data_IF_716533078013
#
_entry.id   IF_716533078013
#
_cell.length_a   1.000
_cell.length_b   1.000
_cell.length_c   1.000
_cell.angle_alpha   90.00
_cell.angle_beta   90.00
_cell.angle_gamma   90.00
#
_symmetry.space_group_name_H-M   'P 1'
#
loop_
_entity.id
_entity.type
_entity.pdbx_description
1 polymer ?
#
# COMPACT_ATOMS: atom_id res chain seq x y z
N UNK A 1 -21.25 -17.31 -6.19
CA UNK A 1 -22.09 -18.51 -5.16
C UNK A 1 -23.01 -17.53 -4.55
N UNK A 2 -23.53 -16.67 -4.55
CA UNK A 2 -24.52 -15.57 -4.26
C UNK A 2 -25.92 -16.36 -4.91
N UNK A 3 -25.69 -16.27 -6.65
CA UNK A 3 -26.24 -16.80 -7.26
C UNK A 3 -26.84 -18.29 -6.90
N UNK A 4 -25.36 -19.19 -7.14
CA UNK A 4 -25.58 -20.54 -6.47
C UNK A 4 -26.58 -21.05 -5.08
N UNK A 5 -26.53 -19.99 -4.13
CA UNK A 5 -27.77 -20.14 -3.30
C UNK A 5 -28.80 -19.86 -3.10
N UNK A 6 -29.14 -18.67 -3.57
CA UNK A 6 -30.27 -18.66 -4.83
C UNK A 6 -31.21 -19.38 -5.41
N UNK A 7 -30.04 -20.53 -6.12
CA UNK A 7 -30.65 -21.16 -7.03
C UNK A 7 -30.10 -23.10 -6.72
N UNK A 8 -30.31 -23.43 -5.72
CA UNK A 8 -29.74 -24.62 -5.27
C UNK A 8 -29.90 -26.18 -6.34
N UNK A 9 -30.78 -25.94 -7.34
CA UNK A 9 -30.85 -26.55 -7.98
C UNK A 9 -30.49 -26.42 -9.21
N UNK A 10 -29.95 -26.93 -10.70
CA UNK A 10 -29.27 -26.87 -11.30
C UNK A 10 -30.00 -26.33 -12.55
N UNK A 11 -29.67 -24.62 -12.35
CA UNK A 11 -30.45 -23.81 -13.24
C UNK A 11 -29.64 -23.64 -14.89
N UNK A 12 -30.43 -24.13 -15.76
CA UNK A 12 -29.72 -23.60 -16.85
C UNK A 12 -30.15 -22.40 -17.07
N UNK A 13 -28.27 -21.41 -17.03
CA UNK A 13 -28.28 -20.34 -17.18
C UNK A 13 -28.96 -19.44 -18.77
N UNK A 14 -29.40 -20.33 -19.07
CA UNK A 14 -30.73 -20.09 -20.07
C UNK A 14 -31.74 -19.33 -19.76
N UNK A 15 -32.23 -19.62 -18.33
CA UNK A 15 -33.36 -19.65 -18.15
C UNK A 15 -33.36 -17.85 -17.31
N UNK A 16 -32.31 -17.17 -17.20
CA UNK A 16 -31.47 -15.99 -17.09
C UNK A 16 -30.99 -15.30 -17.65
N UNK A 17 -30.41 -15.87 -18.79
CA UNK A 17 -29.88 -15.01 -20.10
C UNK A 17 -30.08 -15.24 -21.42
N UNK A 18 -31.72 -16.03 -21.45
CA UNK A 18 -31.94 -16.27 -23.11
C UNK A 18 -31.09 -17.03 -23.64
N UNK A 19 -31.60 -17.25 -24.62
CA UNK A 19 -31.22 -18.36 -26.06
C UNK A 19 -29.65 -18.84 -25.69
N UNK A 20 -28.82 -17.48 -25.42
CA UNK A 20 -27.15 -17.71 -25.73
C UNK A 20 -26.71 -18.35 -24.37
N UNK A 21 -27.30 -18.68 -23.42
CA UNK A 21 -26.52 -18.84 -22.01
C UNK A 21 -26.09 -20.51 -22.29
N UNK A 22 -24.86 -20.65 -21.28
CA UNK A 22 -23.83 -21.88 -21.52
C UNK A 22 -24.45 -22.20 -20.17
N UNK A 23 -24.64 -24.00 -20.03
CA UNK A 23 -24.44 -24.40 -18.98
C UNK A 23 -23.72 -23.81 -18.15
N UNK A 24 -24.28 -23.50 -16.46
CA UNK A 24 -23.15 -23.17 -15.47
C UNK A 24 -22.84 -24.85 -14.65
N UNK A 25 -21.77 -25.38 -14.79
CA UNK A 25 -21.07 -26.57 -14.40
C UNK A 25 -20.73 -26.62 -12.79
N UNK A 26 -21.18 -26.86 -11.86
CA UNK A 26 -20.38 -26.89 -10.74
C UNK A 26 -19.22 -28.09 -9.99
N UNK A 27 -18.60 -28.01 -9.95
CA UNK A 27 -17.88 -28.97 -9.51
C UNK A 27 -17.76 -29.71 -8.30
N UNK A 28 -18.12 -30.98 -8.46
CA UNK A 28 -18.32 -31.40 -6.59
C UNK A 28 -17.32 -31.34 -5.58
N UNK A 29 -15.93 -31.31 -6.22
CA UNK A 29 -14.59 -31.09 -5.84
C UNK A 29 -14.57 -30.34 -5.43
N UNK A 30 -14.77 -28.53 -5.89
CA UNK A 30 -14.72 -27.23 -5.85
C UNK A 30 -13.76 -27.23 -4.27
N UNK A 31 -13.89 -27.82 -2.94
CA UNK A 31 -13.21 -27.60 -1.75
C UNK A 31 -11.72 -28.11 -1.77
N UNK A 32 -11.98 -29.70 -2.69
CA UNK A 32 -10.68 -30.23 -2.52
C UNK A 32 -9.63 -29.03 -3.33
N UNK A 33 -10.19 -28.50 -4.49
CA UNK A 33 -9.39 -27.38 -5.97
C UNK A 33 -8.85 -26.63 -5.35
N UNK A 34 -10.02 -25.74 -4.00
CA UNK A 34 -9.86 -24.48 -3.33
C UNK A 34 -8.18 -24.78 -2.32
N UNK A 35 -8.11 -26.26 -1.74
CA UNK A 35 -7.44 -26.82 -0.95
C UNK A 35 -6.01 -26.64 -1.10
N UNK A 36 -6.28 -27.39 -2.48
CA UNK A 36 -5.20 -27.62 -3.42
C UNK A 36 -4.34 -26.23 -4.05
N UNK A 37 -5.52 -25.44 -4.62
CA UNK A 37 -4.96 -23.89 -4.90
C UNK A 37 -4.30 -23.37 -3.73
N UNK A 38 -5.07 -23.18 -2.47
CA UNK A 38 -4.29 -22.16 -1.27
C UNK A 38 -3.18 -23.46 -0.97
N UNK A 39 -3.10 -24.61 -0.99
CA UNK A 39 -1.82 -25.08 -0.43
C UNK A 39 -0.51 -24.94 -1.42
N UNK A 40 -0.60 -24.37 -2.57
CA UNK A 40 0.06 -23.75 -3.87
C UNK A 40 0.26 -22.61 -3.45
N UNK A 41 -0.42 -21.37 -4.01
CA UNK A 41 -0.31 -20.25 -3.77
C UNK A 41 -0.39 -19.53 -2.18
N UNK A 42 -0.49 -20.19 -1.37
CA UNK A 42 -0.58 -19.67 -0.32
C UNK A 42 -1.66 -18.58 0.34
N UNK A 43 -2.52 -18.37 -0.99
CA UNK A 43 -3.83 -17.21 -0.95
C UNK A 43 -4.76 -17.93 -1.59
N UNK A 44 -6.08 -17.52 -1.87
CA UNK A 44 -7.06 -17.97 -3.09
C UNK A 44 -7.56 -16.73 -4.30
N UNK A 45 -6.53 -15.55 -3.95
CA UNK A 45 -6.60 -15.27 -5.58
C UNK A 45 -6.04 -15.28 -6.73
N UNK A 46 -4.95 -15.80 -7.00
CA UNK A 46 -4.02 -16.74 -7.65
C UNK A 46 -5.07 -17.88 -8.13
N UNK A 47 -4.66 -18.18 -9.54
CA UNK A 47 -5.54 -19.46 -9.81
C UNK A 47 -4.67 -20.11 -10.67
N UNK A 48 -5.25 -21.11 -11.28
CA UNK A 48 -4.39 -21.74 -12.28
C UNK A 48 -4.24 -21.05 -13.76
N UNK A 49 -4.76 -19.77 -13.85
CA UNK A 49 -4.61 -18.75 -15.15
C UNK A 49 -3.45 -18.62 -14.88
N UNK A 50 -2.47 -18.46 -13.66
CA UNK A 50 -1.21 -18.07 -13.96
C UNK A 50 -0.31 -18.83 -14.79
N UNK A 51 -0.17 -19.96 -14.53
CA UNK A 51 0.19 -20.80 -15.54
C UNK A 51 0.03 -20.56 -16.82
N UNK A 52 -1.08 -20.36 -17.16
CA UNK A 52 -1.50 -20.14 -18.73
C UNK A 52 -0.86 -18.71 -18.85
N UNK A 53 -0.40 -17.47 -18.31
CA UNK A 53 0.18 -16.24 -18.19
C UNK A 53 1.50 -16.45 -18.74
N UNK A 54 1.98 -17.21 -17.52
CA UNK A 54 3.76 -17.68 -17.74
C UNK A 54 3.78 -18.27 -18.96
N UNK A 55 2.83 -19.67 -19.74
CA UNK A 55 3.01 -20.58 -20.79
C UNK A 55 2.87 -19.55 -21.68
N UNK A 56 1.88 -18.58 -22.07
CA UNK A 56 1.93 -17.85 -23.33
C UNK A 56 3.00 -16.57 -23.09
N UNK A 57 3.74 -16.29 -22.20
CA UNK A 57 4.71 -15.59 -22.49
C UNK A 57 4.28 -13.85 -21.72
N UNK A 58 2.71 -13.84 -21.74
CA UNK A 58 2.33 -12.84 -20.76
C UNK A 58 2.87 -12.09 -19.48
N UNK A 59 3.20 -12.89 -18.77
CA UNK A 59 3.88 -12.75 -17.65
C UNK A 59 5.16 -13.42 -17.58
N UNK A 60 5.84 -13.12 -16.30
CA UNK A 60 7.29 -13.29 -16.09
C UNK A 60 7.52 -13.11 -14.64
N UNK A 61 7.66 -14.03 -14.06
CA UNK A 61 8.37 -13.82 -12.57
C UNK A 61 9.66 -13.86 -12.46
N UNK A 62 10.07 -13.58 -11.22
CA UNK A 62 11.88 -13.70 -11.13
C UNK A 62 11.91 -15.45 -10.43
N UNK A 63 12.47 -15.85 -11.19
CA UNK A 63 13.07 -17.01 -10.25
C UNK A 63 13.56 -17.23 -9.45
N UNK A 64 12.55 -17.64 -8.08
CA UNK A 64 12.99 -17.97 -6.91
C UNK A 64 13.44 -19.20 -6.26
N UNK A 65 14.13 -19.34 -5.46
CA UNK A 65 14.62 -20.51 -4.61
C UNK A 65 13.61 -20.81 -3.43
N UNK A 66 13.33 -21.97 -3.08
CA UNK A 66 12.12 -22.09 -2.12
C UNK A 66 12.40 -23.84 -1.71
N UNK A 67 12.16 -23.93 -0.50
CA UNK A 67 12.12 -25.40 0.20
C UNK A 67 10.93 -25.89 0.75
N UNK A 68 10.78 -26.87 0.88
CA UNK A 68 9.24 -27.13 1.65
C UNK A 68 9.42 -26.53 3.00
N UNK A 69 10.17 -26.35 3.76
CA UNK A 69 9.73 -25.48 5.18
C UNK A 69 9.78 -23.56 4.85
N UNK A 70 9.72 -23.68 3.26
CA UNK A 70 9.54 -22.03 2.83
C UNK A 70 7.61 -21.80 2.65
N UNK A 71 7.44 -23.40 2.32
CA UNK A 71 5.69 -23.05 2.43
C UNK A 71 4.59 -22.16 3.29
N UNK A 72 3.62 -21.99 3.02
CA UNK A 72 3.08 -20.56 3.60
C UNK A 72 2.35 -21.60 4.97
N UNK A 73 1.49 -22.94 4.73
CA UNK A 73 0.94 -23.96 5.37
C UNK A 73 2.17 -25.44 5.74
N UNK A 74 2.17 -25.19 7.24
CA UNK A 74 2.78 -27.01 7.50
C UNK A 74 1.67 -27.47 8.07
N UNK A 75 0.84 -27.59 8.62
CA UNK A 75 -0.02 -28.38 8.87
C UNK A 75 -1.16 -27.60 8.23
N UNK A 76 -1.93 -29.17 8.13
CA UNK A 76 -3.76 -29.38 7.67
C UNK A 76 -4.55 -28.28 8.66
N UNK A 77 -4.35 -28.28 9.81
CA UNK A 77 -5.26 -27.26 10.39
C UNK A 77 -4.72 -26.11 9.98
N UNK A 78 -3.24 -25.68 9.54
CA UNK A 78 -3.32 -24.23 9.20
C UNK A 78 -4.33 -23.70 7.88
N UNK A 79 -4.04 -24.81 7.04
CA UNK A 79 -5.36 -24.63 6.20
C UNK A 79 -6.47 -24.49 6.55
N UNK A 80 -6.99 -25.57 7.07
CA UNK A 80 -8.62 -25.61 7.38
C UNK A 80 -8.85 -24.25 8.53
N UNK A 81 -7.50 -23.49 9.01
CA UNK A 81 -7.84 -22.10 9.71
C UNK A 81 -8.06 -20.72 8.52
N UNK A 82 -7.35 -20.65 7.70
CA UNK A 82 -7.25 -19.81 6.95
C UNK A 82 -8.44 -19.56 6.03
N UNK A 83 -9.04 -21.42 5.22
CA UNK A 83 -10.30 -21.37 4.85
C UNK A 83 -11.92 -21.25 6.02
N UNK A 84 -11.60 -21.13 7.26
CA UNK A 84 -12.79 -20.94 8.00
C UNK A 84 -12.27 -18.95 7.84
N UNK A 85 -11.47 -18.85 8.47
CA UNK A 85 -10.93 -17.06 8.17
C UNK A 85 -11.62 -16.25 6.94
N UNK A 86 -11.40 -17.49 5.49
CA UNK A 86 -11.70 -16.78 4.32
C UNK A 86 -13.44 -17.00 4.28
N UNK A 87 -14.00 -17.78 4.87
CA UNK A 87 -15.57 -18.39 5.40
C UNK A 87 -16.36 -16.74 6.15
N UNK A 88 -15.41 -16.44 6.58
CA UNK A 88 -15.95 -15.54 7.60
C UNK A 88 -16.11 -13.80 6.83
N UNK A 89 -14.90 -13.94 6.26
CA UNK A 89 -15.14 -13.00 4.95
C UNK A 89 -15.99 -12.45 4.02
N UNK A 90 -16.44 -14.31 2.86
CA UNK A 90 -17.55 -14.40 2.31
C UNK A 90 -18.41 -13.67 3.40
N UNK A 91 -18.76 -13.88 4.60
CA UNK A 91 -19.92 -14.10 5.00
C UNK A 91 -20.17 -12.49 5.38
N UNK A 92 -18.85 -11.44 5.87
CA UNK A 92 -19.28 -10.30 5.65
C UNK A 92 -19.60 -9.19 4.49
N UNK A 93 -19.13 -9.73 3.28
CA UNK A 93 -19.40 -9.53 1.79
C UNK A 93 -20.63 -9.82 1.54
N UNK A 94 -21.25 -10.69 1.97
CA UNK A 94 -22.92 -11.27 2.41
C UNK A 94 -23.68 -10.33 2.95
N UNK A 95 -23.35 -9.68 3.43
CA UNK A 95 -23.90 -8.90 4.90
C UNK A 95 -24.73 -9.70 5.86
N UNK A 96 -23.86 -10.79 6.23
CA UNK A 96 -24.26 -11.71 7.60
C UNK A 96 -24.31 -10.55 8.69
N UNK A 97 -24.89 -10.64 9.41
CA UNK A 97 -24.55 -10.00 10.64
C UNK A 97 -23.44 -10.51 11.55
N UNK A 98 -22.88 -9.36 11.87
CA UNK A 98 -21.44 -9.61 12.42
C UNK A 98 -21.36 -10.18 13.71
N UNK A 99 -22.20 -10.20 14.35
CA UNK A 99 -22.40 -10.88 15.73
C UNK A 99 -22.38 -12.65 15.38
N UNK A 100 -22.77 -13.40 14.10
CA UNK A 100 -23.18 -14.59 13.62
C UNK A 100 -21.88 -14.83 13.66
N UNK A 101 -20.97 -13.87 12.40
CA UNK A 101 -19.38 -14.11 11.79
C UNK A 101 -18.77 -13.89 13.31
N UNK A 102 -18.97 -12.92 14.18
CA UNK A 102 -17.91 -13.12 15.28
C UNK A 102 -17.91 -14.40 16.16
N UNK A 103 -18.79 -15.31 16.09
CA UNK A 103 -19.06 -16.60 16.87
C UNK A 103 -18.43 -17.63 15.66
N UNK A 104 -17.91 -17.51 14.73
CA UNK A 104 -17.24 -18.14 13.94
C UNK A 104 -15.69 -17.67 13.38
N UNK A 105 -14.94 -17.34 14.12
CA UNK A 105 -14.06 -16.77 13.53
C UNK A 105 -13.13 -17.17 14.88
N UNK A 106 -11.73 -18.14 14.04
CA UNK A 106 -11.13 -19.14 14.52
C UNK A 106 -10.51 -18.61 15.88
N UNK A 107 -9.62 -19.13 16.59
CA UNK A 107 -8.92 -18.94 17.79
C UNK A 107 -7.77 -18.52 16.98
N UNK A 108 -6.75 -17.22 18.12
CA UNK A 108 -5.40 -17.07 17.28
C UNK A 108 -4.67 -18.18 17.17
N UNK A 109 -3.55 -18.21 16.07
CA UNK A 109 -2.39 -19.23 15.90
C UNK A 109 -0.83 -18.85 16.18
N UNK A 110 -0.24 -19.57 16.16
CA UNK A 110 1.36 -19.27 16.38
C UNK A 110 2.23 -18.75 14.88
N UNK A 111 1.19 -19.51 13.34
CA UNK A 111 1.48 -18.40 12.76
C UNK A 111 1.50 -17.38 12.08
N UNK A 112 2.64 -16.48 12.16
CA UNK A 112 2.02 -14.69 12.03
C UNK A 112 1.44 -14.60 10.96
N UNK A 113 1.69 -15.72 9.97
CA UNK A 113 1.00 -15.62 8.45
C UNK A 113 -0.81 -15.14 8.83
N UNK A 114 -1.47 -16.62 9.61
CA UNK A 114 -2.75 -16.76 9.82
C UNK A 114 -2.82 -15.49 11.17
N UNK A 115 -2.03 -15.03 11.90
CA UNK A 115 -2.36 -14.56 12.64
C UNK A 115 -2.46 -12.90 11.77
N UNK A 116 -2.03 -12.24 11.06
CA UNK A 116 -2.00 -11.08 10.40
C UNK A 116 -3.47 -11.06 9.80
N UNK A 117 -3.52 -12.36 8.94
CA UNK A 117 -4.72 -12.66 8.54
C UNK A 117 -6.23 -12.52 9.46
N UNK A 118 -5.86 -12.89 10.65
CA UNK A 118 -7.00 -12.37 11.66
C UNK A 118 -7.36 -11.91 11.58
N UNK A 119 -5.90 -10.77 12.07
CA UNK A 119 -6.10 -9.51 12.38
C UNK A 119 -6.89 -8.48 11.95
N UNK A 120 -6.98 -8.52 10.43
CA UNK A 120 -7.49 -8.03 9.20
C UNK A 120 -8.86 -8.73 9.23
N UNK A 121 -9.24 -9.99 9.23
CA UNK A 121 -10.41 -10.31 9.53
C UNK A 121 -11.08 -9.42 10.68
N UNK A 122 -10.94 -9.30 12.22
CA UNK A 122 -11.34 -8.80 12.92
C UNK A 122 -11.63 -7.28 12.52
N UNK A 123 -10.64 -6.43 11.76
CA UNK A 123 -10.76 -5.34 11.58
C UNK A 123 -11.90 -5.08 10.91
N UNK A 124 -11.57 -5.42 9.70
CA UNK A 124 -13.06 -5.67 8.51
C UNK A 124 -14.45 -5.78 9.68
N UNK A 125 -14.50 -7.30 10.60
CA UNK A 125 -16.05 -7.29 11.17
C UNK A 125 -16.14 -6.43 11.97
N UNK A 126 -15.12 -5.75 12.80
CA UNK A 126 -15.14 -4.38 13.60
C UNK A 126 -16.18 -3.22 13.05
N UNK A 127 -15.57 -2.65 11.48
CA UNK A 127 -16.13 -2.29 10.66
C UNK A 127 -17.43 -2.60 10.19
N UNK A 128 -18.37 -3.76 9.86
CA UNK A 128 -19.28 -4.09 10.02
C UNK A 128 -20.31 -4.35 10.79
N UNK A 129 -19.53 -4.49 11.89
CA UNK A 129 -20.25 -4.33 13.20
C UNK A 129 -21.04 -2.97 13.66
N UNK A 130 -19.48 -2.01 13.55
CA UNK A 130 -20.16 -0.36 13.76
C UNK A 130 -21.36 -0.05 12.86
N UNK A 131 -20.96 -0.62 11.06
CA UNK A 131 -21.71 0.04 10.50
C UNK A 131 -23.51 -0.77 10.18
N UNK A 132 -23.45 -1.91 11.22
CA UNK A 132 -24.89 -2.62 11.89
C UNK A 132 -25.41 -1.89 13.27
N UNK A 133 -24.37 -0.85 14.15
CA UNK A 133 -24.85 -0.48 15.05
C UNK A 133 -24.62 -0.87 16.32
N UNK A 134 -23.88 -2.27 16.04
CA UNK A 134 -23.46 -3.30 16.91
C UNK A 134 -22.34 -3.10 18.04
N UNK A 135 -21.97 -1.82 18.13
CA UNK A 135 -21.23 -0.53 18.75
C UNK A 135 -19.91 -1.44 19.83
N UNK A 136 -20.91 -2.29 20.73
CA UNK A 136 -20.00 -3.39 21.30
C UNK A 136 -18.93 -4.51 20.81
N UNK A 137 -20.05 -4.93 20.48
CA UNK A 137 -19.20 -5.94 19.43
C UNK A 137 -17.74 -5.56 18.47
N UNK A 138 -18.06 -4.00 18.16
CA UNK A 138 -17.28 -3.44 17.31
C UNK A 138 -15.91 -2.63 18.05
N UNK A 139 -16.06 -2.57 19.05
CA UNK A 139 -14.96 -2.10 20.17
C UNK A 139 -14.35 -3.61 20.84
N UNK A 140 -14.82 -4.91 20.73
CA UNK A 140 -14.36 -6.02 20.83
C UNK A 140 -13.67 -6.69 20.06
N UNK A 141 -14.15 -6.40 18.67
CA UNK A 141 -13.36 -6.62 17.41
C UNK A 141 -12.10 -5.97 17.20
N UNK A 142 -12.13 -4.69 17.30
CA UNK A 142 -10.84 -3.83 17.40
C UNK A 142 -9.99 -4.07 18.44
N UNK A 143 -9.86 -3.91 19.34
CA UNK A 143 -9.63 -4.43 20.35
C UNK A 143 -8.37 -5.99 20.54
N UNK A 144 -9.20 -6.91 19.76
CA UNK A 144 -8.81 -8.38 19.59
C UNK A 144 -8.12 -8.09 18.53
N UNK A 145 -7.98 -7.16 17.37
CA UNK A 145 -7.23 -7.28 16.26
C UNK A 145 -5.53 -6.22 16.39
N UNK A 146 -4.70 -6.94 16.16
CA UNK A 146 -3.59 -6.46 16.01
C UNK A 146 -3.09 -5.48 14.67
N UNK A 147 -4.28 -5.53 13.87
CA UNK A 147 -4.12 -4.25 13.33
C UNK A 147 -4.17 -2.91 13.07
N UNK A 148 -3.04 -2.60 12.65
CA UNK A 148 -2.53 -1.06 13.25
C UNK A 148 -3.21 0.26 13.38
N UNK A 149 -4.75 -0.24 12.01
CA UNK A 149 -5.91 0.85 11.94
C UNK A 149 -7.07 0.36 12.92
N UNK A 150 -6.65 -0.71 13.67
CA UNK A 150 -7.76 -1.08 14.47
C UNK A 150 -7.65 -0.34 15.76
N UNK A 151 -6.64 0.01 16.74
CA UNK A 151 -6.89 0.73 17.15
C UNK A 151 -7.15 1.99 17.57
N UNK A 152 -6.64 3.06 16.29
CA UNK A 152 -7.26 4.45 15.51
C UNK A 152 -8.85 4.22 16.10
N UNK A 153 -9.56 2.89 14.99
CA UNK A 153 -11.17 2.51 14.89
C UNK A 153 -11.47 2.94 16.18
N UNK A 154 -11.01 1.99 17.08
CA UNK A 154 -11.35 1.72 18.58
C UNK A 154 -11.45 3.16 19.48
N UNK A 155 -10.51 3.80 19.19
CA UNK A 155 -10.71 5.13 19.85
C UNK A 155 -11.43 6.08 19.45
N UNK A 156 -11.69 5.85 18.10
CA UNK A 156 -12.54 7.24 17.16
C UNK A 156 -13.95 6.59 17.64
N UNK A 157 -14.26 5.40 17.65
CA UNK A 157 -15.79 4.66 18.03
C UNK A 157 -16.18 4.71 19.50
N UNK A 158 -14.75 5.22 20.50
CA UNK A 158 -15.35 5.37 22.04
C UNK A 158 -15.51 6.88 22.35
N UNK A 159 -14.88 7.96 21.36
CA UNK A 159 -14.83 9.12 21.16
C UNK A 159 -16.33 9.26 20.61
N UNK A 160 -16.86 8.67 19.99
CA UNK A 160 -18.19 8.66 19.29
C UNK A 160 -19.24 8.17 20.46
N UNK A 161 -19.17 7.27 20.95
CA UNK A 161 -19.88 6.62 22.75
C UNK A 161 -19.96 7.80 23.46
N UNK A 162 -19.08 8.63 23.35
CA UNK A 162 -18.75 9.81 24.10
C UNK A 162 -18.17 9.00 25.51
N UNK A 163 -17.21 8.14 25.63
CA UNK A 163 -16.56 7.03 26.73
C UNK A 163 -15.00 7.75 26.29
N UNK A 164 -15.03 9.39 26.67
CA UNK A 164 -13.78 9.97 26.34
C UNK A 164 -12.80 9.89 27.14
N UNK A 165 -13.08 9.70 28.63
CA UNK A 165 -12.02 9.05 29.56
C UNK A 165 -11.14 7.86 29.47
N UNK A 166 -12.09 6.80 29.32
CA UNK A 166 -11.74 5.76 28.19
C UNK A 166 -11.02 5.89 26.87
N UNK A 167 -11.32 6.22 26.31
CA UNK A 167 -10.16 6.73 24.96
C UNK A 167 -9.31 7.41 25.34
N UNK A 168 -9.09 8.17 26.23
CA UNK A 168 -8.01 8.95 26.93
C UNK A 168 -6.69 8.06 27.49
N UNK A 169 -7.55 7.09 28.61
CA UNK A 169 -6.44 6.20 29.01
C UNK A 169 -5.44 5.79 28.39
N UNK A 170 -6.50 5.06 27.15
CA UNK A 170 -5.99 4.07 26.03
C UNK A 170 -5.00 5.08 24.91
N UNK A 171 -5.24 6.09 24.52
CA UNK A 171 -4.48 6.88 23.72
C UNK A 171 -3.40 7.26 24.18
N UNK A 172 -3.20 7.64 25.28
CA UNK A 172 -1.89 8.16 26.55
C UNK A 172 -1.32 6.89 27.02
N UNK A 173 -1.19 5.45 26.91
CA UNK A 173 -0.82 4.75 26.79
C UNK A 173 0.08 4.36 25.50
N UNK A 174 -0.67 4.53 24.61
CA UNK A 174 -0.21 4.22 22.88
C UNK A 174 0.92 4.83 23.02
N UNK A 175 0.29 6.52 22.83
CA UNK A 175 1.66 7.45 22.60
C UNK A 175 3.28 7.03 23.22
N UNK A 176 3.18 6.08 24.26
CA UNK A 176 4.34 5.40 25.27
C UNK A 176 4.71 4.78 24.26
N UNK A 177 3.97 3.61 22.84
CA UNK A 177 4.98 2.75 22.21
C UNK A 177 5.40 3.18 20.97
N UNK A 178 6.17 2.47 20.49
CA UNK A 178 6.37 2.77 19.16
C UNK A 178 5.38 2.62 18.00
N UNK A 179 5.07 3.96 17.13
CA UNK A 179 4.05 3.88 16.47
C UNK A 179 4.87 4.24 15.08
N UNK A 180 4.29 3.95 14.00
CA UNK A 180 4.25 4.37 12.74
C UNK A 180 3.77 5.68 12.69
N UNK A 181 4.34 6.43 11.41
CA UNK A 181 3.86 7.78 11.71
C UNK A 181 2.36 8.22 11.11
N UNK A 182 1.95 7.05 10.83
CA UNK A 182 0.47 7.58 10.36
C UNK A 182 -0.63 6.99 11.68
N UNK A 183 0.38 6.24 12.26
CA UNK A 183 -0.41 5.85 13.76
C UNK A 183 -0.09 7.24 14.71
N UNK A 184 1.04 7.35 14.64
CA UNK A 184 1.01 9.02 15.32
C UNK A 184 0.76 10.06 15.00
N UNK A 185 0.56 10.39 13.84
CA UNK A 185 -0.43 11.47 13.21
C UNK A 185 -2.30 11.05 13.32
N UNK A 186 -2.58 9.84 13.25
CA UNK A 186 -3.73 9.52 13.59
C UNK A 186 -4.33 9.57 14.74
N UNK A 187 -3.80 9.31 16.09
CA UNK A 187 -2.84 9.84 17.67
C UNK A 187 -2.87 10.68 18.25
N UNK A 188 -2.05 11.65 17.70
CA UNK A 188 -2.26 13.28 18.03
C UNK A 188 -3.30 13.83 18.12
N UNK A 189 -4.26 14.04 16.55
CA UNK A 189 -5.65 14.28 16.21
C UNK A 189 -6.64 13.81 17.22
N UNK A 190 -6.74 12.73 17.74
CA UNK A 190 -7.59 11.83 18.83
C UNK A 190 -7.17 13.15 20.08
N UNK A 191 -5.78 12.70 20.72
CA UNK A 191 -5.59 13.19 21.81
C UNK A 191 -5.86 14.68 21.96
N UNK A 192 -5.77 15.51 21.05
CA UNK A 192 -5.98 16.92 20.81
C UNK A 192 -7.40 16.96 21.04
N UNK A 193 -8.33 15.97 20.38
CA UNK A 193 -9.60 16.60 20.58
C UNK A 193 -10.15 16.11 22.00
N UNK A 194 -9.95 14.45 22.37
CA UNK A 194 -9.82 14.56 24.02
C UNK A 194 -9.50 15.22 24.78
N UNK A 195 -8.08 15.85 24.81
CA UNK A 195 -7.43 16.62 25.97
C UNK A 195 -9.03 18.03 26.01
N UNK A 196 -9.32 18.65 24.50
CA UNK A 196 -10.53 19.76 24.93
C UNK A 196 -11.32 19.24 25.67
N UNK A 197 -11.86 18.41 25.18
CA UNK A 197 -13.53 17.65 25.77
C UNK A 197 -13.16 17.24 27.40
N UNK A 198 -11.92 17.12 27.58
CA UNK A 198 -11.91 16.72 29.37
C UNK A 198 -10.99 17.93 29.67
N UNK A 199 -10.82 18.71 29.40
CA UNK A 199 -10.14 19.95 30.03
C UNK A 199 -8.48 19.56 30.64
N UNK A 200 -8.40 18.31 29.85
CA UNK A 200 -6.83 17.71 29.40
C UNK A 200 -5.45 18.98 28.69
N UNK A 201 -4.36 18.96 29.09
CA UNK A 201 -3.20 19.31 28.18
C UNK A 201 -3.30 18.93 27.04
N UNK A 202 -3.16 19.00 25.98
CA UNK A 202 -2.99 18.16 24.75
C UNK A 202 -1.19 18.24 24.85
N UNK A 203 -0.84 17.03 23.92
CA UNK A 203 0.86 16.99 24.20
C UNK A 203 1.02 18.25 22.91
N UNK A 204 2.46 18.44 23.08
CA UNK A 204 3.11 20.00 22.08
C UNK A 204 2.79 19.24 20.67
N UNK A 205 2.31 19.59 19.96
CA UNK A 205 2.19 19.28 18.21
C UNK A 205 3.64 19.12 17.69
N UNK A 206 4.23 18.40 16.95
CA UNK A 206 5.55 18.07 16.36
C UNK A 206 5.75 19.43 15.82
N UNK A 207 7.15 19.58 15.67
CA UNK A 207 7.22 20.55 14.74
C UNK A 207 7.00 20.38 13.12
N UNK A 208 6.38 21.34 12.40
CA UNK A 208 6.23 20.77 11.07
C UNK A 208 6.79 21.42 10.13
N UNK A 209 7.89 21.26 9.58
CA UNK A 209 8.70 21.94 8.41
C UNK A 209 7.55 22.54 7.69
N UNK A 210 8.29 23.62 7.26
CA UNK A 210 7.70 24.71 5.68
C UNK A 210 7.23 23.65 4.93
N UNK A 211 6.10 23.22 3.78
CA UNK A 211 6.13 22.85 2.83
C UNK A 211 6.09 24.55 2.28
N UNK A 212 6.55 24.03 0.97
CA UNK A 212 6.88 25.32 0.26
C UNK A 212 5.44 25.10 -0.89
N UNK A 213 4.14 26.35 -1.11
CA UNK A 213 3.72 26.25 -1.90
C UNK A 213 3.39 26.95 -3.13
N UNK A 214 2.73 26.72 -4.25
CA UNK A 214 3.04 27.72 -5.21
C UNK A 214 1.35 27.61 -5.91
N UNK A 215 1.00 28.73 -6.51
CA UNK A 215 -0.80 28.34 -7.10
C UNK A 215 -0.21 29.25 -8.38
N UNK A 216 -0.96 28.11 -9.61
CA UNK A 216 -1.47 28.93 -11.05
C UNK A 216 -2.87 29.02 -11.00
N UNK A 217 -2.93 30.04 -11.73
CA UNK A 217 -4.37 29.76 -12.64
C UNK A 217 -4.39 29.84 -13.83
N UNK A 218 -4.97 28.59 -14.21
CA UNK A 218 -4.84 27.97 -15.36
C UNK A 218 -6.24 27.44 -16.35
N UNK A 219 -6.47 27.75 -17.57
CA UNK A 219 -7.74 27.40 -18.66
C UNK A 219 -7.60 25.68 -17.98
N UNK A 220 -9.22 25.87 -17.70
CA UNK A 220 -9.91 24.47 -17.08
C UNK A 220 -9.36 23.49 -18.88
N UNK A 221 -8.83 22.87 -18.68
CA UNK A 221 -8.73 21.62 -19.68
C UNK A 221 -10.18 20.83 -20.29
N UNK A 222 -10.35 21.05 -21.29
CA UNK A 222 -12.10 20.09 -21.84
C UNK A 222 -11.66 18.34 -21.40
N UNK A 223 -10.47 17.91 -21.92
CA UNK A 223 -10.55 16.43 -21.50
C UNK A 223 -8.75 16.61 -20.54
N UNK A 224 -8.51 15.26 -19.70
CA UNK A 224 -7.69 15.47 -18.88
C UNK A 224 -7.80 15.87 -17.30
N UNK A 225 -6.79 15.79 -16.70
CA UNK A 225 -6.72 15.80 -15.03
C UNK A 225 -5.88 16.97 -14.42
N UNK A 226 -5.90 18.06 -13.99
CA UNK A 226 -5.49 18.92 -13.29
C UNK A 226 -4.03 18.50 -12.83
N UNK A 227 -3.45 17.26 -12.69
CA UNK A 227 -1.60 17.45 -13.51
C UNK A 227 -1.56 17.29 -14.61
N UNK A 228 -2.27 16.82 -15.48
CA UNK A 228 -1.62 16.93 -16.88
C UNK A 228 -1.75 18.55 -17.06
N UNK A 229 -2.36 19.61 -16.53
CA UNK A 229 -3.06 20.63 -16.74
C UNK A 229 -1.51 21.73 -16.30
N UNK A 230 -1.01 21.21 -15.07
CA UNK A 230 -0.28 21.97 -14.65
C UNK A 230 1.08 21.15 -15.20
N UNK A 231 1.85 19.43 -15.56
CA UNK A 231 2.84 19.37 -16.52
C UNK A 231 2.83 19.71 -17.55
N UNK A 232 1.68 20.41 -18.70
CA UNK A 232 1.92 21.08 -19.73
C UNK A 232 1.71 22.13 -19.33
N UNK A 233 1.65 23.15 -18.56
CA UNK A 233 2.12 24.82 -17.84
C UNK A 233 3.68 24.87 -17.70
N UNK A 234 4.20 23.81 -17.04
CA UNK A 234 5.40 23.93 -16.49
C UNK A 234 6.29 23.36 -17.31
N UNK A 235 6.05 22.59 -18.17
CA UNK A 235 7.34 21.77 -19.62
C UNK A 235 8.19 22.83 -20.10
N UNK A 236 9.14 22.22 -20.65
CA UNK A 236 10.17 23.02 -21.24
C UNK A 236 11.16 22.15 -21.87
N UNK A 237 11.80 22.05 -23.12
CA UNK A 237 12.45 20.88 -23.68
C UNK A 237 13.38 20.84 -22.17
N UNK A 238 14.23 22.24 -22.15
CA UNK A 238 15.51 22.33 -21.22
C UNK A 238 15.05 21.84 -19.88
N UNK A 239 13.40 21.60 -19.08
CA UNK A 239 13.02 21.33 -18.36
C UNK A 239 12.23 20.47 -18.32
N UNK A 240 12.06 19.36 -18.54
CA UNK A 240 11.16 18.60 -18.94
C UNK A 240 9.91 18.14 -16.88
N UNK A 241 8.80 17.72 -17.46
CA UNK A 241 8.03 17.61 -16.14
C UNK A 241 7.33 16.25 -16.52
N UNK A 242 7.65 15.41 -15.72
CA UNK A 242 6.88 14.26 -16.30
C UNK A 242 5.68 13.57 -15.08
N UNK A 243 4.93 13.03 -15.56
CA UNK A 243 3.77 12.07 -14.31
C UNK A 243 4.93 10.75 -13.68
N UNK A 244 4.64 10.75 -12.65
CA UNK A 244 5.53 10.00 -12.07
C UNK A 244 4.97 9.22 -10.89
N UNK A 245 3.49 9.68 -10.36
CA UNK A 245 2.91 9.16 -9.04
C UNK A 245 3.18 7.69 -8.66
N UNK A 246 4.11 8.15 -7.53
CA UNK A 246 4.33 7.04 -6.95
C UNK A 246 5.00 5.24 -7.66
N UNK A 247 5.49 5.91 -9.11
CA UNK A 247 6.39 4.77 -10.15
C UNK A 247 7.81 5.20 -10.03
N UNK A 248 8.20 6.44 -9.90
CA UNK A 248 9.69 6.43 -10.12
C UNK A 248 10.74 6.25 -9.01
N UNK A 249 10.59 6.78 -7.51
CA UNK A 249 11.44 6.07 -6.56
C UNK A 249 11.19 5.04 -6.40
N UNK A 250 9.95 4.55 -5.80
CA UNK A 250 9.45 2.99 -6.05
C UNK A 250 10.45 2.08 -7.00
N UNK A 251 10.63 2.51 -8.12
CA UNK A 251 11.21 1.76 -9.32
C UNK A 251 12.29 1.92 -9.39
N UNK A 252 13.32 3.31 -9.10
CA UNK A 252 14.16 3.15 -8.83
C UNK A 252 15.30 2.37 -7.49
N UNK A 253 14.06 2.32 -6.58
CA UNK A 253 14.67 1.48 -5.27
C UNK A 253 14.36 -0.17 -5.65
N UNK A 254 13.34 -0.66 -6.18
CA UNK A 254 12.81 -1.57 -6.85
C UNK A 254 14.13 -2.37 -7.79
N UNK A 255 14.91 -1.48 -8.69
CA UNK A 255 15.37 -1.96 -9.57
C UNK A 255 17.02 -1.78 -8.90
N UNK A 256 17.47 -0.75 -7.71
CA UNK A 256 18.64 -0.68 -7.50
C UNK A 256 18.43 -2.42 -6.30
N UNK A 257 17.99 -2.67 -5.75
CA UNK A 257 17.43 -3.47 -4.72
C UNK A 257 16.87 -4.81 -5.08
N UNK A 258 16.79 -4.69 -6.24
CA UNK A 258 16.29 -6.43 -7.04
C UNK A 258 16.83 -7.70 -6.47
N UNK A 259 17.80 -7.86 -6.57
CA UNK A 259 18.61 -9.11 -5.53
C UNK A 259 18.23 -9.51 -4.12
N UNK A 260 18.19 -8.21 -3.22
CA UNK A 260 17.40 -8.17 -2.32
C UNK A 260 16.31 -8.41 -1.95
N UNK A 261 15.44 -7.75 -3.11
CA UNK A 261 13.79 -7.89 -2.62
C UNK A 261 13.56 -9.35 -2.60
N UNK A 262 13.97 -9.90 -3.79
CA UNK A 262 14.16 -11.92 -3.81
C UNK A 262 15.06 -12.35 -3.45
N UNK A 263 15.83 -11.89 -2.18
CA UNK A 263 16.81 -13.00 -1.87
C UNK A 263 16.01 -14.20 -1.00
N UNK A 264 16.58 -15.61 -1.62
CA UNK A 264 16.04 -16.50 -0.78
C UNK A 264 15.87 -16.48 0.69
N UNK A 265 14.76 -16.03 1.63
CA UNK A 265 14.88 -15.82 2.84
C UNK A 265 13.80 -17.18 3.00
N UNK A 266 14.01 -17.46 4.40
CA UNK A 266 12.73 -18.76 4.53
C UNK A 266 11.73 -18.07 4.96
N UNK A 267 10.48 -18.79 3.96
CA UNK A 267 9.12 -18.07 3.92
C UNK A 267 8.70 -17.23 3.42
N UNK A 268 9.86 -16.76 2.59
CA UNK A 268 9.46 -15.50 1.45
C UNK A 268 8.92 -15.97 0.08
N UNK A 269 9.18 -17.15 0.03
CA UNK A 269 8.59 -17.54 -1.63
C UNK A 269 8.60 -19.22 -1.21
N UNK A 270 7.34 -19.30 -1.92
CA UNK A 270 7.15 -21.31 -1.70
C UNK A 270 6.34 -21.77 -2.93
N UNK A 271 6.41 -20.62 -4.02
CA UNK A 271 5.87 -21.49 -5.62
C UNK A 271 6.11 -20.09 -6.27
N UNK A 272 6.45 -20.43 -7.69
CA UNK A 272 7.07 -19.64 -8.72
C UNK A 272 6.77 -18.60 -9.40
N UNK A 273 5.29 -18.24 -9.31
CA UNK A 273 4.85 -17.22 -9.15
C UNK A 273 4.19 -15.94 -8.04
N UNK A 274 5.82 -15.46 -7.40
CA UNK A 274 5.61 -14.69 -6.93
C UNK A 274 5.97 -13.03 -7.69
N UNK A 275 5.11 -11.94 -7.51
CA UNK A 275 5.07 -10.75 -7.93
C UNK A 275 6.30 -10.59 -6.65
N UNK A 276 6.04 -10.51 -5.60
CA UNK A 276 7.43 -10.08 -4.74
C UNK A 276 7.53 -11.38 -3.78
N UNK A 277 8.00 -10.71 -2.69
CA UNK A 277 8.27 -11.65 -1.27
C UNK A 277 6.89 -12.02 -0.69
N UNK A 278 6.62 -12.77 0.09
CA UNK A 278 5.37 -12.73 0.95
C UNK A 278 5.55 -12.17 2.23
N UNK A 279 6.60 -12.08 2.81
CA UNK A 279 7.29 -10.98 3.65
C UNK A 279 6.90 -9.49 3.81
N UNK A 280 7.13 -8.94 2.90
CA UNK A 280 7.46 -8.03 2.16
C UNK A 280 7.07 -6.41 2.49
N UNK A 281 5.59 -6.60 3.15
CA UNK A 281 5.13 -5.71 4.05
C UNK A 281 4.97 -6.26 5.71
N UNK A 282 5.59 -7.27 6.16
CA UNK A 282 5.95 -7.80 7.66
C UNK A 282 6.86 -6.52 8.14
N UNK A 283 6.95 -6.67 9.55
CA UNK A 283 7.78 -5.44 10.10
C UNK A 283 9.30 -5.94 9.84
N UNK A 284 9.45 -7.56 10.07
CA UNK A 284 10.33 -8.46 9.97
C UNK A 284 11.31 -8.31 8.75
N UNK A 285 10.65 -8.02 7.15
CA UNK A 285 11.14 -7.64 6.30
C UNK A 285 12.73 -7.65 6.26
N UNK A 286 12.73 -6.31 6.47
CA UNK A 286 14.10 -5.38 6.91
C UNK A 286 15.12 -5.44 7.44
N UNK A 287 14.55 -6.03 8.70
CA UNK A 287 15.85 -6.56 9.36
C UNK A 287 16.59 -7.93 9.02
N UNK A 288 15.66 -9.17 8.49
CA UNK A 288 15.58 -10.52 7.86
C UNK A 288 16.80 -10.05 6.48
N UNK A 289 16.87 -8.80 5.93
CA UNK A 289 17.64 -8.31 4.31
C UNK A 289 18.38 -7.08 4.69
N UNK A 290 19.32 -6.94 6.04
CA UNK A 290 19.86 -5.68 6.57
C UNK A 290 21.13 -5.38 5.61
N UNK A 291 21.85 -6.56 5.87
CA UNK A 291 22.98 -6.67 5.17
C UNK A 291 23.38 -6.39 3.68
N UNK A 292 21.87 -6.82 3.52
CA UNK A 292 21.88 -7.04 2.11
C UNK A 292 21.54 -5.77 1.24
N UNK A 293 20.74 -5.10 1.60
CA UNK A 293 20.31 -3.75 1.39
C UNK A 293 21.28 -2.39 2.41
N UNK A 294 21.96 -2.42 3.09
CA UNK A 294 23.06 -1.74 3.30
C UNK A 294 24.27 -1.86 1.96
N UNK A 295 24.13 -2.73 1.68
CA UNK A 295 25.42 -3.58 0.55
C UNK A 295 24.23 -2.45 -1.10
N UNK A 296 23.28 -2.57 -0.84
CA UNK A 296 22.65 -1.90 -1.92
C UNK A 296 22.87 -0.12 -2.04
N UNK A 297 23.02 0.18 -1.02
CA UNK A 297 23.07 1.76 -0.21
C UNK A 297 24.57 2.30 -0.43
N UNK A 298 25.63 1.04 -0.18
CA UNK A 298 26.79 1.35 -0.26
C UNK A 298 27.15 1.83 -1.75
N UNK A 299 26.46 1.14 -2.81
CA UNK A 299 26.79 1.59 -4.31
C UNK A 299 25.94 2.80 -4.21
N UNK A 300 25.36 3.78 -3.54
CA UNK A 300 24.80 5.07 -4.34
C UNK A 300 26.16 6.46 -3.21
N UNK A 301 27.06 5.59 -2.64
CA UNK A 301 28.40 6.08 -1.91
C UNK A 301 29.47 5.82 -2.75
N UNK A 302 29.81 5.06 -3.68
CA UNK A 302 30.54 4.77 -4.68
C UNK A 302 30.08 5.11 -6.05
N UNK A 303 28.89 5.26 -6.42
CA UNK A 303 28.00 6.28 -7.42
C UNK A 303 27.86 5.04 -8.73
N UNK A 304 28.43 3.74 -8.35
CA UNK A 304 27.71 2.43 -8.63
C UNK A 304 26.18 1.77 -8.80
N UNK A 305 26.04 2.55 -8.18
CA UNK A 305 24.64 2.65 -8.10
C UNK A 305 23.20 2.48 -9.93
N UNK A 306 24.13 3.79 -9.89
CA UNK A 306 23.21 4.01 -11.93
C UNK A 306 23.81 2.84 -12.75
N UNK A 307 24.82 2.36 -13.25
CA UNK A 307 25.00 0.87 -13.15
C UNK A 307 24.02 0.07 -13.21
N UNK A 308 24.37 -0.14 -11.81
CA UNK A 308 23.31 -1.38 -11.57
C UNK A 308 21.94 -0.90 -11.81
N UNK A 309 21.57 -0.15 -11.91
CA UNK A 309 19.58 0.19 -12.36
C UNK A 309 19.54 0.09 -12.87
N UNK A 310 20.76 0.45 -14.51
CA UNK A 310 20.47 0.64 -16.07
C UNK A 310 20.88 -0.95 -16.43
N UNK A 311 21.36 -1.84 -15.45
CA UNK A 311 22.10 -3.44 -15.55
C UNK A 311 20.18 -4.23 -15.47
N UNK A 312 19.85 -4.07 -13.80
CA UNK A 312 18.55 -4.48 -13.61
C UNK A 312 17.49 -4.13 -14.71
N UNK A 313 17.61 -2.78 -15.29
CA UNK A 313 16.39 -2.39 -16.02
C UNK A 313 16.09 -3.21 -17.48
N UNK A 314 17.56 -3.82 -17.82
CA UNK A 314 17.83 -4.25 -19.15
C UNK A 314 17.55 -5.79 -18.84
N UNK A 315 18.18 -6.76 -17.84
CA UNK A 315 18.30 -7.78 -17.71
C UNK A 315 16.87 -8.13 -17.17
N UNK A 316 16.26 -7.74 -16.51
CA UNK A 316 14.84 -7.64 -16.27
C UNK A 316 13.81 -7.38 -16.75
N UNK A 317 13.56 -6.84 -17.44
CA UNK A 317 12.46 -6.58 -18.31
C UNK A 317 11.28 -7.16 -18.31
N UNK A 318 9.96 -6.66 -18.49
CA UNK A 318 8.74 -7.54 -18.46
C UNK A 318 8.80 -8.03 -16.88
N UNK A 319 9.72 -8.52 -16.59
CA UNK A 319 9.35 -9.72 -14.84
C UNK A 319 9.36 -8.88 -13.97
N UNK A 320 7.82 -8.97 -13.25
CA UNK A 320 7.34 -8.80 -12.18
C UNK A 320 8.07 -8.03 -10.88
N UNK A 321 7.85 -7.07 -10.20
CA UNK A 321 8.04 -6.40 -9.42
C UNK A 321 7.26 -5.67 -8.30
N UNK A 322 7.38 -5.90 -7.10
CA UNK A 322 6.59 -4.83 -6.41
C UNK A 322 6.81 -3.62 -6.59
N UNK A 323 7.27 -2.73 -6.91
CA UNK A 323 8.12 -1.90 -7.04
C UNK A 323 8.28 -1.25 -8.16
N UNK A 324 8.95 -2.43 -9.30
CA UNK A 324 8.80 -1.75 -10.62
C UNK A 324 7.60 -1.28 -11.85
N UNK A 325 6.81 -0.44 -12.18
CA UNK A 325 6.04 -0.34 -12.85
C UNK A 325 6.32 -0.10 -14.49
N UNK A 326 6.79 -1.18 -15.22
CA UNK A 326 7.51 -1.30 -16.67
C UNK A 326 7.02 0.02 -17.31
N UNK A 327 5.33 -0.21 -18.12
CA UNK A 327 4.73 1.10 -18.78
C UNK A 327 5.11 2.43 -18.31
N UNK A 328 5.51 2.61 -17.27
CA UNK A 328 5.82 4.45 -16.94
C UNK A 328 7.54 4.43 -16.67
N UNK A 329 8.24 3.44 -16.53
CA UNK A 329 9.70 2.91 -15.96
C UNK A 329 10.43 2.96 -17.72
N UNK A 330 10.40 4.05 -18.25
CA UNK A 330 11.59 3.75 -19.80
C UNK A 330 13.40 4.24 -19.38
N UNK A 331 14.05 3.80 -20.27
CA UNK A 331 15.14 4.03 -19.67
C UNK A 331 16.02 5.85 -19.59
N UNK A 332 15.08 6.41 -20.98
CA UNK A 332 15.15 7.46 -20.81
C UNK A 332 14.12 8.36 -19.36
N UNK A 333 13.55 8.13 -18.61
CA UNK A 333 13.15 8.42 -17.34
C UNK A 333 14.19 7.93 -16.36
N UNK A 334 14.90 6.90 -16.34
CA UNK A 334 15.79 6.11 -15.49
C UNK A 334 17.53 6.80 -15.79
N UNK A 335 17.57 7.22 -17.08
CA UNK A 335 18.61 8.08 -17.41
C UNK A 335 18.39 9.65 -16.81
N UNK A 336 17.74 10.30 -17.00
CA UNK A 336 17.38 11.60 -16.81
C UNK A 336 17.15 11.61 -14.85
N UNK A 337 16.50 10.42 -14.51
CA UNK A 337 16.51 10.73 -13.33
C UNK A 337 17.83 10.42 -12.50
N UNK A 338 18.29 9.49 -13.04
CA UNK A 338 19.80 8.93 -12.06
C UNK A 338 20.65 10.47 -12.70
N UNK A 339 20.94 11.28 -13.60
CA UNK A 339 21.43 12.41 -13.48
C UNK A 339 21.03 13.64 -12.99
N UNK A 340 19.90 13.81 -12.74
CA UNK A 340 19.32 14.68 -11.55
C UNK A 340 19.13 14.45 -10.14
N UNK A 341 18.75 13.21 -9.80
CA UNK A 341 18.87 13.04 -8.34
C UNK A 341 19.96 12.95 -7.45
N UNK A 342 20.01 13.74 -6.70
CA UNK A 342 21.35 13.27 -5.92
C UNK A 342 21.55 11.82 -5.24
N UNK A 343 22.63 11.15 -5.50
CA UNK A 343 22.67 9.94 -4.70
C UNK A 343 22.00 10.44 -3.05
N UNK A 344 22.61 11.16 -2.31
CA UNK A 344 22.38 11.46 -0.71
C UNK A 344 20.79 11.47 -0.64
N UNK A 345 19.93 12.20 -2.04
CA UNK A 345 18.71 12.36 -1.91
C UNK A 345 17.74 10.78 -1.78
N UNK A 346 18.45 9.93 -3.16
CA UNK A 346 17.53 8.61 -3.34
C UNK A 346 17.75 8.05 -1.87
N UNK A 347 19.25 7.82 -1.17
CA UNK A 347 19.30 7.35 -0.21
C UNK A 347 18.06 7.54 1.26
N UNK A 348 18.26 8.81 1.49
CA UNK A 348 17.38 9.20 2.63
C UNK A 348 15.72 8.69 1.94
N UNK A 349 15.33 8.99 0.44
CA UNK A 349 13.97 8.31 0.14
C UNK A 349 14.06 7.05 0.48
N UNK A 350 14.59 6.28 0.01
CA UNK A 350 14.92 4.76 -0.01
C UNK A 350 14.68 4.45 1.56
N UNK A 351 15.66 4.77 2.68
CA UNK A 351 16.02 4.52 4.05
C UNK A 351 14.14 4.74 4.43
N UNK A 352 13.84 6.18 4.04
CA UNK A 352 11.98 6.20 4.36
C UNK A 352 11.15 5.24 3.84
N UNK A 353 11.63 4.67 3.03
CA UNK A 353 10.61 3.46 2.08
C UNK A 353 10.68 2.21 3.27
N UNK A 354 11.92 1.95 3.66
CA UNK A 354 12.34 0.81 4.57
C UNK A 354 11.67 0.90 5.86
N UNK A 355 11.93 2.02 6.55
CA UNK A 355 10.85 2.10 7.69
C UNK A 355 9.97 1.39 7.96
N UNK A 356 8.66 1.77 6.63
CA UNK A 356 7.52 1.12 6.17
C UNK A 356 6.92 0.97 5.13
N UNK A 357 7.57 0.23 4.52
CA UNK A 357 6.58 -0.35 3.04
C UNK A 357 5.47 -0.06 2.61
N UNK A 358 4.42 -0.31 3.41
CA UNK A 358 3.20 -0.16 3.39
C UNK A 358 2.90 1.40 3.55
N UNK A 359 3.32 1.70 4.11
CA UNK A 359 3.27 3.43 4.20
C UNK A 359 3.11 3.99 3.53
N UNK A 360 4.69 3.81 3.28
CA UNK A 360 6.05 4.98 2.36
C UNK A 360 6.14 4.65 0.60
N UNK A 361 5.55 3.71 0.56
CA UNK A 361 5.25 3.26 -0.98
C UNK A 361 4.47 4.21 -1.78
N UNK A 362 3.43 4.55 -1.09
CA UNK A 362 2.47 5.62 -1.64
C UNK A 362 2.58 7.20 -1.24
N UNK A 363 1.75 8.06 -1.78
CA UNK A 363 1.98 9.66 -1.51
C UNK A 363 3.10 10.15 -2.08
N UNK A 364 3.73 9.88 -2.69
CA UNK A 364 4.87 10.62 -3.37
C UNK A 364 4.13 11.53 -4.49
N UNK A 365 4.83 12.71 -4.52
CA UNK A 365 4.02 13.87 -5.55
C UNK A 365 3.68 13.40 -6.64
N UNK A 366 2.67 14.19 -7.83
CA UNK A 366 2.57 13.22 -8.94
C UNK A 366 3.47 13.56 -10.06
N UNK A 367 3.83 14.40 -10.26
CA UNK A 367 4.96 15.15 -11.00
C UNK A 367 6.42 15.33 -10.58
N UNK A 368 7.68 15.19 -11.47
CA UNK A 368 8.44 15.70 -10.96
C UNK A 368 9.19 16.59 -12.45
N UNK A 369 9.73 17.70 -11.84
CA UNK A 369 10.48 18.74 -13.23
C UNK A 369 12.01 18.44 -12.94
N UNK A 370 12.76 18.19 -14.06
CA UNK A 370 14.18 18.25 -14.18
C UNK A 370 15.03 19.44 -14.56
N UNK A 371 15.84 19.32 -14.13
CA UNK A 371 16.71 20.92 -14.87
C UNK A 371 18.03 20.06 -14.90
N UNK A 372 18.34 19.16 -16.14
CA UNK A 372 19.78 18.96 -16.27
C UNK A 372 21.00 19.82 -16.42
N UNK A 373 20.82 20.53 -17.24
CA UNK A 373 21.96 21.98 -17.28
C UNK A 373 21.70 23.01 -15.93
N UNK A 374 21.23 22.54 -15.04
CA UNK A 374 21.37 23.29 -13.68
C UNK A 374 23.08 22.92 -12.92
N UNK A 375 23.74 23.80 -12.54
CA UNK A 375 24.91 23.77 -11.67
C UNK A 375 25.05 23.57 -10.28
N UNK A 376 24.07 23.76 -9.96
CA UNK A 376 23.52 23.33 -7.96
C UNK A 376 22.82 21.85 -8.57
N UNK A 377 23.76 21.14 -7.94
CA UNK A 377 23.42 19.87 -8.03
C UNK A 377 21.81 19.73 -7.02
N UNK A 378 21.70 20.11 -6.55
CA UNK A 378 20.86 20.21 -5.39
C UNK A 378 19.19 20.87 -6.14
N UNK A 379 19.87 21.57 -7.00
CA UNK A 379 18.31 22.10 -7.98
C UNK A 379 18.27 21.74 -9.02
N UNK A 380 18.08 20.03 -9.31
CA UNK A 380 18.27 19.58 -11.11
C UNK A 380 16.84 18.91 -10.82
N UNK A 381 16.13 19.19 -9.75
CA UNK A 381 15.07 18.25 -9.99
C UNK A 381 14.25 19.16 -8.96
N UNK A 382 12.74 18.86 -8.82
CA UNK A 382 12.00 19.33 -7.98
C UNK A 382 10.40 18.44 -8.13
N UNK A 383 10.23 17.75 -7.04
CA UNK A 383 8.60 17.15 -6.93
C UNK A 383 7.69 18.06 -7.15
N UNK A 384 6.19 17.53 -7.83
CA UNK A 384 5.27 18.68 -7.27
C UNK A 384 3.91 17.68 -7.00
N UNK A 385 3.73 18.06 -5.87
CA UNK A 385 2.02 17.59 -5.88
C UNK A 385 1.22 18.83 -6.16
N UNK A 386 0.21 18.43 -6.92
CA UNK A 386 -0.48 19.05 -7.52
C UNK A 386 -2.20 18.69 -7.01
N UNK A 387 -2.85 19.42 -6.37
CA UNK A 387 -4.06 20.01 -6.04
C UNK A 387 -5.03 20.86 -7.10
N UNK A 388 -6.30 20.18 -7.05
CA UNK A 388 -6.96 21.32 -7.71
C UNK A 388 -7.63 21.60 -7.00
N UNK A 389 -9.13 22.60 -7.53
CA UNK A 389 -9.98 23.18 -6.74
C UNK A 389 -10.61 22.38 -5.92
N UNK A 390 -11.05 22.66 -4.46
CA UNK A 390 -11.70 21.61 -3.37
C UNK A 390 -10.90 20.53 -3.00
N UNK A 391 -9.61 20.28 -3.75
CA UNK A 391 -8.85 18.97 -3.38
C UNK A 391 -7.92 19.55 -2.28
N UNK A 392 -8.08 18.20 -1.24
CA UNK A 392 -6.97 18.39 0.18
C UNK A 392 -5.90 17.49 -0.32
N UNK A 393 -4.86 17.88 0.40
CA UNK A 393 -3.67 17.10 0.85
C UNK A 393 -4.34 15.56 1.67
N UNK A 394 -3.90 14.40 1.10
CA UNK A 394 -4.25 13.03 2.08
C UNK A 394 -3.07 13.51 3.24
N UNK A 395 -3.11 12.54 4.20
CA UNK A 395 -2.12 12.39 5.56
C UNK A 395 -0.87 12.07 4.99
N UNK A 396 -0.80 10.82 3.95
CA UNK A 396 0.21 9.93 3.34
C UNK A 396 1.03 10.94 2.33
N UNK A 397 0.36 12.11 1.65
CA UNK A 397 0.96 13.05 0.77
C UNK A 397 1.53 14.40 1.42
N UNK A 398 0.55 14.78 2.83
CA UNK A 398 1.78 15.47 4.31
C UNK A 398 2.35 14.80 4.41
N UNK A 399 2.74 13.58 5.21
CA UNK A 399 3.57 12.98 5.91
C UNK A 399 5.26 13.05 4.56
N UNK A 400 4.93 12.77 3.63
CA UNK A 400 6.04 13.03 2.55
C UNK A 400 6.42 14.30 2.25
N UNK A 401 5.83 15.27 2.55
CA UNK A 401 5.94 16.25 1.68
C UNK A 401 6.71 16.99 3.59
N UNK A 402 6.17 16.94 4.34
CA UNK A 402 6.71 17.11 5.46
C UNK A 402 8.48 16.59 5.42
N UNK A 403 8.46 15.34 5.32
CA UNK A 403 9.43 14.67 5.27
C UNK A 403 10.43 15.77 4.61
N UNK A 404 10.44 15.34 2.86
CA UNK A 404 11.30 16.41 1.87
C UNK A 404 11.80 17.66 2.83
N UNK A 405 10.63 17.98 3.29
CA UNK A 405 10.60 19.91 3.79
C UNK A 405 12.00 19.60 4.75
N UNK A 406 11.98 18.62 6.01
CA UNK A 406 12.69 18.51 7.19
C UNK A 406 14.29 17.75 6.33
N UNK A 407 13.97 17.05 5.38
CA UNK A 407 15.70 16.79 4.68
C UNK A 407 16.08 17.86 3.65
N UNK A 408 15.32 18.91 3.05
CA UNK A 408 15.75 19.68 2.31
C UNK A 408 15.61 19.15 1.05
N UNK A 409 15.13 17.85 0.67
CA UNK A 409 14.63 17.66 -0.92
C UNK A 409 13.40 18.36 -1.59
N UNK A 410 13.62 18.77 -2.62
CA UNK A 410 13.04 19.86 -3.25
C UNK A 410 11.46 19.51 -3.73
N UNK A 411 10.75 19.85 -3.08
CA UNK A 411 9.58 19.61 -3.21
C UNK A 411 8.64 20.27 -3.23
N UNK A 412 7.07 20.96 -4.02
CA UNK A 412 6.25 21.71 -3.65
C UNK A 412 4.81 21.17 -3.70
N UNK A 413 3.80 21.82 -3.01
CA UNK A 413 2.38 21.61 -3.93
C UNK A 413 2.38 22.57 -4.40
N UNK A 414 1.70 22.20 -5.78
CA UNK A 414 0.82 23.68 -6.36
C UNK A 414 -0.68 23.22 -6.31
N UNK A 415 -1.21 24.27 -6.23
CA UNK A 415 -2.61 24.19 -5.93
C UNK A 415 -3.25 25.30 -7.43
N UNK A 416 -4.27 24.60 -8.36
CA UNK A 416 -4.59 25.37 -9.45
C UNK A 416 -6.21 25.89 -9.33
N UNK A 417 -6.32 26.99 -9.87
CA UNK A 417 -7.40 27.80 -9.92
C UNK A 417 -7.34 27.76 -11.50
N UNK A 418 -9.09 27.61 -11.73
CA UNK A 418 -9.57 27.72 -13.21
C UNK A 418 -9.46 29.06 -13.62
N UNK A 419 -9.45 29.54 -15.06
CA UNK A 419 -9.86 30.78 -15.46
C UNK A 419 -11.58 30.82 -15.54
N UNK A 420 -12.12 31.49 -15.06
CA UNK A 420 -13.51 32.43 -15.02
C UNK A 420 -14.13 31.61 -13.70
N UNK A 421 -13.48 30.91 -12.91
CA UNK A 421 -14.26 30.01 -11.87
C UNK A 421 -14.11 31.80 -10.82
N UNK A 422 -15.14 32.34 -10.62
CA UNK A 422 -15.03 33.51 -9.86
C UNK A 422 -15.04 33.18 -8.10
N UNK A 423 -13.85 33.71 -7.72
CA UNK A 423 -14.07 33.12 -5.91
C UNK A 423 -15.40 33.55 -5.75
N UNK A 424 -15.75 32.44 -5.37
CA UNK A 424 -17.10 32.23 -4.18
C UNK A 424 -16.40 32.80 -2.61
N UNK A 425 -16.47 33.91 -2.44
CA UNK A 425 -16.31 34.27 -1.40
C UNK A 425 -16.99 33.86 -0.24
#
# INVERSE_FOLDING_TARGET
DALLLRFPDPLIVADWLGQHARPVIRLKTMALFDRVRLMFFGNLRQSWSDFVLVELGHQQYEPVTFTHDSRAFQYRSEVDLYLAMHQCREWLDQGVPAHEVWQAVPAPSDNAWLTSRRDRLLLELGRQAERQGERKLALEAFASSGHREARLKQLRLLERMKRHQEAWAIASEWQNQELSDAEAQGLARILKRLASRLGEIPPPPPEQPLIREITFTLPKPEVGSVEYAVRDHLYRDEAPVLYVENTLINGLFGLLCWQTIFAPVPGAFFHPFHVGPADLIREDFVSRRKASFEQCFARLEDGSYRERILANYRAKQGTTNPFVIWPVITEELLSLALDCIPAEDLERLFRRLLLNIREHRSGFPYLIRFFPGAIDTAKRYEMIEVKGPGDRLQDHQVRWLEFFAGEGIPASVCYVRWQGEGVME
#
